data_IF_002835155361
#
_entry.id   IF_002835155361
#
_cell.length_a   1.000
_cell.length_b   1.000
_cell.length_c   1.000
_cell.angle_alpha   90.00
_cell.angle_beta   90.00
_cell.angle_gamma   90.00
#
_symmetry.space_group_name_H-M   'P 1'
#
loop_
_entity.id
_entity.type
_entity.pdbx_description
1 polymer ?
#
# COMPACT_ATOMS: atom_id res chain seq x y z
N UNK A 1 -5.02 -2.13 0.46
CA UNK A 1 -3.63 -3.00 -0.37
C UNK A 1 -4.02 -4.31 -0.46
N UNK A 2 -3.75 -5.27 0.68
CA UNK A 2 -3.65 -6.95 0.27
C UNK A 2 -5.04 -7.24 -0.39
N UNK A 3 -6.17 -6.62 -0.18
CA UNK A 3 -7.50 -7.41 -0.79
C UNK A 3 -7.60 -6.34 -2.33
N UNK A 4 -7.08 -5.53 -2.47
CA UNK A 4 -6.77 -5.44 -4.17
C UNK A 4 -5.89 -6.46 -4.86
N UNK A 5 -4.68 -6.32 -4.23
CA UNK A 5 -3.91 -7.38 -4.65
C UNK A 5 -4.57 -8.81 -5.02
N UNK A 6 -5.45 -9.22 -4.12
CA UNK A 6 -6.07 -10.57 -4.40
C UNK A 6 -6.90 -10.65 -5.17
N UNK A 7 -7.68 -9.38 -4.68
CA UNK A 7 -8.28 -9.06 -6.73
C UNK A 7 -7.41 -9.08 -7.65
N UNK A 8 -6.34 -8.75 -7.97
CA UNK A 8 -5.57 -8.89 -8.88
C UNK A 8 -5.07 -10.15 -9.28
N UNK A 9 -5.32 -11.49 -8.84
CA UNK A 9 -4.72 -12.29 -8.88
C UNK A 9 -3.21 -12.56 -8.31
N UNK A 10 -2.60 -11.59 -7.30
CA UNK A 10 -1.51 -11.52 -7.40
C UNK A 10 -1.05 -12.38 -5.95
N UNK A 11 -0.25 -13.35 -5.90
CA UNK A 11 0.31 -14.01 -4.81
C UNK A 11 0.99 -13.11 -3.32
N UNK A 12 2.13 -12.19 -4.19
CA UNK A 12 2.55 -11.63 -2.83
C UNK A 12 2.88 -10.24 -3.55
N UNK A 13 3.05 -9.50 -2.57
CA UNK A 13 3.35 -7.60 -2.46
C UNK A 13 4.87 -7.27 -2.24
N UNK A 14 5.49 -6.98 -3.27
CA UNK A 14 6.93 -6.68 -2.90
C UNK A 14 7.32 -5.71 -3.04
N UNK A 15 8.05 -4.89 -2.66
CA UNK A 15 8.91 -3.50 -2.29
C UNK A 15 7.75 -2.62 -1.64
N UNK A 16 7.49 -2.89 -0.60
CA UNK A 16 6.16 -2.04 0.51
C UNK A 16 6.93 -1.09 0.89
N UNK A 17 6.25 0.77 0.46
CA UNK A 17 6.38 1.31 1.32
C UNK A 17 5.67 2.04 1.71
N UNK A 18 5.73 2.69 3.02
CA UNK A 18 4.94 3.21 3.52
C UNK A 18 5.63 4.91 4.35
N UNK A 19 4.30 5.79 3.88
CA UNK A 19 4.58 7.41 3.60
C UNK A 19 3.78 7.20 5.08
N UNK A 20 3.92 9.03 5.74
CA UNK A 20 3.72 9.46 7.07
C UNK A 20 3.62 10.58 6.27
N UNK A 21 2.58 11.49 6.17
CA UNK A 21 1.62 13.46 5.35
C UNK A 21 1.37 13.95 6.40
N UNK A 22 1.64 14.91 6.63
CA UNK A 22 0.67 15.89 7.56
C UNK A 22 -0.03 16.56 6.43
N UNK A 23 -1.64 16.13 6.34
CA UNK A 23 -1.84 16.59 5.42
C UNK A 23 -2.57 18.33 5.78
N UNK A 24 -3.21 18.04 6.91
CA UNK A 24 -3.70 19.19 7.46
C UNK A 24 -3.14 19.06 9.37
N UNK A 25 -3.70 20.42 9.21
CA UNK A 25 -3.31 20.56 10.72
C UNK A 25 -3.86 19.72 11.89
N UNK A 26 -3.34 18.94 12.89
CA UNK A 26 -4.18 17.82 13.49
C UNK A 26 -4.11 16.58 12.90
N UNK A 27 -3.77 16.51 11.54
CA UNK A 27 -4.18 15.25 10.74
C UNK A 27 -3.09 14.29 9.88
N UNK A 28 -2.77 13.26 10.41
CA UNK A 28 -1.47 12.88 9.70
C UNK A 28 -2.44 11.24 8.95
N UNK A 29 -1.73 11.59 7.40
CA UNK A 29 -1.96 10.41 6.75
C UNK A 29 -1.10 9.53 6.71
N UNK A 30 -1.33 8.07 6.51
CA UNK A 30 -0.39 7.09 6.43
C UNK A 30 -0.93 6.46 4.82
N UNK A 31 -0.07 6.49 4.21
CA UNK A 31 -0.52 6.32 2.92
C UNK A 31 0.26 4.72 2.70
N UNK A 32 0.19 3.39 2.08
CA UNK A 32 1.06 2.25 1.91
C UNK A 32 1.13 1.92 0.24
N UNK A 33 2.31 1.73 -0.18
CA UNK A 33 2.68 1.73 -1.46
C UNK A 33 3.33 0.47 -1.68
N UNK A 34 2.97 -0.49 -3.06
CA UNK A 34 3.62 -1.56 -3.28
C UNK A 34 3.09 -2.42 -4.32
N UNK A 35 3.91 -3.56 -5.06
CA UNK A 35 3.79 -4.31 -6.12
C UNK A 35 3.74 -5.24 -6.34
N UNK A 36 1.94 -5.75 -6.80
CA UNK A 36 1.36 -6.60 -6.84
C UNK A 36 2.05 -7.66 -7.80
N UNK A 37 2.43 -8.97 -7.66
CA UNK A 37 3.11 -9.82 -8.10
C UNK A 37 2.26 -11.03 -8.34
N UNK A 38 2.84 -12.02 -9.14
CA UNK A 38 2.48 -13.43 -9.49
C UNK A 38 3.90 -13.97 -9.61
N UNK A 39 4.25 -14.93 -8.59
CA UNK A 39 5.04 -16.19 -8.56
C UNK A 39 5.12 -17.19 -9.03
#
# INVERSE_FOLDING_TARGET
MKELAKEKGANAIVGIDVDYEVVRDGMLMVAVSGTAVRI
#
